data_IF_548649581566
#
_entry.id   IF_548649581566
#
_cell.length_a   1.000
_cell.length_b   1.000
_cell.length_c   1.000
_cell.angle_alpha   90.00
_cell.angle_beta   90.00
_cell.angle_gamma   90.00
#
_symmetry.space_group_name_H-M   'P 1'
#
loop_
_entity.id
_entity.type
_entity.pdbx_description
1 polymer ?
#
# COMPACT_ATOMS: atom_id res chain seq x y z
N UNK A 1 -6.07 -5.26 -18.67
CA UNK A 1 -5.98 -4.38 -19.49
C UNK A 1 -5.10 -4.92 -20.41
N UNK A 2 -5.05 -4.15 -21.73
CA UNK A 2 -5.04 -4.66 -23.00
C UNK A 2 -3.82 -3.53 -23.12
N UNK A 3 -2.49 -3.77 -23.66
CA UNK A 3 -1.66 -2.34 -23.94
C UNK A 3 -0.81 -3.19 -24.47
N UNK A 4 0.17 -2.04 -25.16
CA UNK A 4 1.84 -2.28 -26.32
C UNK A 4 2.68 -1.68 -25.42
N UNK A 5 3.61 -2.29 -25.26
CA UNK A 5 5.41 -2.04 -24.68
C UNK A 5 6.51 -1.70 -25.53
N UNK A 6 6.98 -0.84 -25.92
CA UNK A 6 7.90 -1.08 -26.77
C UNK A 6 9.81 -1.22 -25.97
N UNK A 7 10.13 -1.81 -26.36
CA UNK A 7 11.30 -2.76 -25.36
C UNK A 7 13.01 -2.30 -26.47
N UNK A 8 14.06 -2.10 -25.73
CA UNK A 8 15.72 -2.02 -26.63
C UNK A 8 16.12 -2.66 -25.25
N UNK A 9 16.54 -3.14 -25.85
CA UNK A 9 17.77 -4.33 -25.36
C UNK A 9 19.20 -4.09 -25.60
N UNK A 10 19.86 -4.13 -24.26
CA UNK A 10 21.71 -4.22 -24.62
C UNK A 10 21.98 -5.53 -24.04
N UNK A 11 23.09 -5.98 -24.22
CA UNK A 11 24.14 -7.10 -23.55
C UNK A 11 25.18 -6.42 -23.06
N UNK A 12 25.31 -6.69 -22.00
CA UNK A 12 26.58 -5.83 -21.19
C UNK A 12 27.54 -7.64 -21.34
N UNK A 13 28.60 -7.60 -21.98
CA UNK A 13 29.16 -8.97 -21.55
C UNK A 13 29.82 -9.09 -20.49
N UNK A 14 29.98 -10.13 -19.94
CA UNK A 14 30.85 -10.49 -18.47
C UNK A 14 30.30 -9.91 -17.47
N UNK A 15 28.69 -9.14 -17.36
CA UNK A 15 28.59 -8.58 -16.74
C UNK A 15 27.67 -9.56 -15.71
N UNK A 16 27.26 -10.13 -15.55
CA UNK A 16 27.06 -11.17 -14.64
C UNK A 16 28.51 -11.70 -13.40
N UNK A 17 29.59 -11.88 -13.90
CA UNK A 17 30.61 -11.73 -13.26
C UNK A 17 31.18 -10.14 -12.70
N UNK A 18 30.97 -8.71 -13.50
CA UNK A 18 31.40 -8.08 -13.14
C UNK A 18 30.27 -7.29 -11.85
N UNK A 19 29.15 -7.51 -11.96
CA UNK A 19 27.97 -7.37 -10.92
C UNK A 19 27.81 -7.85 -10.01
N UNK A 20 28.24 -9.19 -10.05
CA UNK A 20 28.58 -10.56 -9.03
C UNK A 20 26.70 -9.87 -8.10
N UNK A 21 25.74 -9.92 -8.77
CA UNK A 21 24.36 -10.01 -8.34
C UNK A 21 23.36 -11.19 -8.45
N UNK A 22 23.46 -12.06 -7.89
CA UNK A 22 21.69 -12.84 -7.60
C UNK A 22 20.80 -12.53 -7.96
N UNK A 23 20.54 -11.58 -8.07
CA UNK A 23 18.98 -10.65 -8.08
C UNK A 23 19.15 -9.66 -9.23
N UNK A 24 18.08 -9.89 -10.01
CA UNK A 24 18.28 -8.21 -10.67
C UNK A 24 18.04 -7.06 -10.25
N UNK A 25 18.53 -6.56 -10.90
CA UNK A 25 18.25 -4.56 -10.80
C UNK A 25 17.79 -4.15 -12.00
N UNK A 26 16.44 -2.70 -11.66
CA UNK A 26 16.74 -1.96 -12.42
C UNK A 26 17.05 -0.32 -11.63
N UNK A 27 16.82 0.61 -12.89
CA UNK A 27 16.52 1.83 -12.43
C UNK A 27 15.01 2.42 -12.99
N UNK A 28 14.49 3.37 -11.92
CA UNK A 28 13.31 3.06 -12.30
C UNK A 28 12.84 4.41 -13.60
N UNK A 29 12.26 4.66 -14.20
CA UNK A 29 12.07 5.67 -15.31
C UNK A 29 12.02 7.23 -14.68
N UNK A 30 12.84 7.90 -15.38
CA UNK A 30 12.70 9.67 -14.37
C UNK A 30 11.23 10.15 -14.22
N UNK A 31 10.38 9.43 -14.35
CA UNK A 31 8.80 10.03 -13.88
C UNK A 31 8.66 9.20 -13.28
N UNK A 32 8.30 8.93 -11.83
CA UNK A 32 7.66 8.79 -11.13
C UNK A 32 6.50 9.06 -11.19
N UNK A 33 5.39 8.03 -11.13
CA UNK A 33 4.23 8.10 -11.10
C UNK A 33 3.85 9.09 -9.37
N UNK A 34 3.88 10.03 -9.68
CA UNK A 34 4.00 11.35 -8.59
C UNK A 34 2.69 11.26 -8.91
N UNK A 35 1.48 10.23 -8.26
CA UNK A 35 -0.36 10.80 -8.38
C UNK A 35 -0.19 11.89 -7.53
N UNK A 36 -0.27 13.29 -7.92
CA UNK A 36 -0.73 14.02 -7.23
C UNK A 36 0.38 15.10 -6.42
N UNK A 37 0.12 15.99 -5.95
CA UNK A 37 0.71 17.11 -4.49
C UNK A 37 1.20 16.10 -3.33
N UNK A 38 2.08 15.03 -3.95
CA UNK A 38 2.53 14.46 -2.70
C UNK A 38 2.16 13.93 -1.19
N UNK A 39 1.05 14.11 -1.21
CA UNK A 39 -0.21 14.30 0.00
C UNK A 39 -0.45 12.98 0.59
N UNK A 40 0.22 12.35 1.17
CA UNK A 40 -0.23 10.83 2.05
C UNK A 40 -0.51 10.99 3.62
N UNK A 41 -1.53 10.04 3.92
CA UNK A 41 -1.40 9.90 5.24
C UNK A 41 -1.09 8.35 5.46
N UNK A 42 -0.29 8.28 6.23
CA UNK A 42 0.38 6.94 6.35
C UNK A 42 0.05 6.29 7.88
N UNK A 43 -0.59 5.36 7.94
CA UNK A 43 -1.07 4.41 8.96
C UNK A 43 -0.26 3.71 9.36
N UNK A 44 -0.12 3.32 10.57
CA UNK A 44 1.32 2.15 11.26
C UNK A 44 0.46 0.87 11.51
N UNK A 45 1.26 -0.40 11.63
CA UNK A 45 0.84 -1.52 11.64
C UNK A 45 2.14 -2.53 12.51
N UNK A 46 1.53 -3.05 13.71
CA UNK A 46 3.02 -3.83 14.26
C UNK A 46 2.23 -5.54 14.23
N UNK A 47 3.66 -6.25 14.84
CA UNK A 47 3.16 -7.84 14.84
C UNK A 47 2.71 -8.59 15.49
N UNK A 48 1.71 -7.55 16.11
CA UNK A 48 -0.01 -7.95 17.13
C UNK A 48 -0.93 -8.46 15.83
N UNK A 49 -1.84 -9.16 16.14
CA UNK A 49 -2.81 -9.73 15.63
C UNK A 49 -4.20 -9.10 16.24
N UNK A 50 -5.33 -9.40 15.02
CA UNK A 50 -6.66 -8.79 15.46
C UNK A 50 -6.93 -9.01 16.81
N UNK A 51 -6.52 -10.85 17.54
CA UNK A 51 -6.97 -11.15 18.18
C UNK A 51 -6.09 -10.33 19.91
N UNK A 52 -4.92 -9.41 19.73
CA UNK A 52 -3.93 -9.54 20.64
C UNK A 52 -2.68 -10.23 20.71
N UNK A 53 -2.21 -11.24 19.96
CA UNK A 53 -1.53 -12.59 20.41
C UNK A 53 -0.56 -11.62 19.75
N UNK A 54 0.87 -11.49 20.30
CA UNK A 54 2.27 -10.97 19.97
C UNK A 54 2.68 -11.88 19.02
N UNK A 55 3.25 -11.80 17.70
CA UNK A 55 4.00 -12.43 16.60
C UNK A 55 5.62 -12.03 16.61
N UNK A 56 6.69 -12.84 16.30
CA UNK A 56 7.80 -12.23 16.33
C UNK A 56 8.65 -11.70 15.02
N UNK A 57 9.11 -10.68 15.19
CA UNK A 57 8.94 -9.83 14.40
C UNK A 57 8.75 -9.95 12.60
N UNK A 58 7.09 -10.19 12.47
CA UNK A 58 6.28 -10.76 11.55
C UNK A 58 5.85 -9.41 11.11
N UNK A 59 6.36 -9.09 9.84
CA UNK A 59 5.91 -8.14 8.69
C UNK A 59 4.55 -8.20 7.61
N UNK A 60 4.44 -9.62 7.93
CA UNK A 60 2.86 -9.68 7.28
C UNK A 60 2.03 -9.59 7.79
N UNK A 61 1.76 -9.96 9.28
CA UNK A 61 1.11 -9.25 10.23
C UNK A 61 1.23 -8.14 10.36
N UNK A 62 2.10 -7.23 10.78
CA UNK A 62 1.98 -6.14 10.89
C UNK A 62 1.65 -5.13 9.39
N UNK A 63 1.77 -5.70 8.15
CA UNK A 63 1.62 -4.91 6.86
C UNK A 63 -0.01 -5.35 7.15
N UNK A 64 -0.87 -6.09 7.19
CA UNK A 64 -2.56 -6.52 7.33
C UNK A 64 -2.72 -5.67 8.79
N UNK A 65 -1.92 -5.54 9.75
CA UNK A 65 -2.89 -4.38 10.78
C UNK A 65 -2.42 -3.05 9.93
N UNK A 66 -1.52 -2.45 9.16
CA UNK A 66 -1.45 -1.25 9.08
C UNK A 66 -3.23 -0.94 7.74
N UNK A 67 -3.06 -2.26 6.86
CA UNK A 67 -4.20 -2.01 5.62
C UNK A 67 -5.42 -2.04 6.86
N UNK A 68 -5.66 -2.84 7.97
CA UNK A 68 -6.65 -2.39 8.37
C UNK A 68 -7.07 -0.92 9.45
N UNK A 69 -5.69 -0.61 9.20
CA UNK A 69 -5.81 1.01 10.14
C UNK A 69 -6.42 1.59 9.12
N UNK A 70 -5.96 1.95 7.79
CA UNK A 70 -6.86 2.02 6.55
C UNK A 70 -8.27 1.88 6.50
N UNK A 71 -8.75 0.89 6.92
CA UNK A 71 -10.00 0.43 6.62
C UNK A 71 -11.06 1.15 7.60
N UNK A 72 -10.15 0.90 9.36
CA UNK A 72 -10.93 1.61 10.09
C UNK A 72 -11.17 3.21 9.98
N UNK A 73 -10.17 3.74 9.19
CA UNK A 73 -10.51 5.09 8.98
C UNK A 73 -11.19 5.54 7.73
N UNK A 74 -11.26 4.74 6.67
CA UNK A 74 -12.31 5.04 5.85
C UNK A 74 -13.56 4.78 5.72
N UNK A 75 -13.98 4.06 6.68
CA UNK A 75 -15.33 3.38 7.31
C UNK A 75 -16.01 4.94 7.96
N UNK A 76 -15.09 5.71 8.53
CA UNK A 76 -15.58 6.82 8.95
C UNK A 76 -16.17 7.80 8.23
N UNK A 77 -15.97 7.93 6.30
CA UNK A 77 -16.68 8.68 5.61
C UNK A 77 -17.09 7.53 4.81
N UNK A 78 -18.27 6.22 5.08
CA UNK A 78 -18.63 5.74 4.46
C UNK A 78 -18.78 4.42 3.37
N UNK A 79 -17.32 4.38 3.25
CA UNK A 79 -16.72 3.77 2.78
C UNK A 79 -16.96 1.93 3.36
N UNK A 80 -17.60 0.99 2.70
CA UNK A 80 -17.34 -0.63 3.01
C UNK A 80 -16.59 -0.91 2.65
N UNK A 81 -16.17 -2.22 3.29
CA UNK A 81 -14.99 -3.05 3.25
C UNK A 81 -14.42 -3.67 2.08
N UNK A 82 -15.31 -4.09 1.17
CA UNK A 82 -15.15 -4.15 -0.11
C UNK A 82 -14.56 -3.17 -0.79
N UNK A 83 -15.21 -2.17 -0.81
CA UNK A 83 -14.88 -0.42 -1.51
C UNK A 83 -13.10 -0.49 -1.20
N UNK A 84 -12.87 -0.65 0.14
CA UNK A 84 -11.42 -0.21 0.69
C UNK A 84 -10.29 -0.83 0.30
N UNK A 85 -11.15 -2.11 0.44
CA UNK A 85 -9.90 -3.85 -0.02
C UNK A 85 -9.49 -3.39 -1.45
N UNK A 86 -11.26 -2.92 -2.40
CA UNK A 86 -10.65 -2.72 -3.51
C UNK A 86 -9.89 -1.51 -4.36
N UNK A 87 -10.01 -0.61 -3.38
CA UNK A 87 -9.02 0.51 -3.16
C UNK A 87 -7.55 0.52 -2.99
N UNK A 88 -7.29 -0.48 -2.19
CA UNK A 88 -6.02 -0.37 -1.19
C UNK A 88 -5.62 -1.36 -2.75
N UNK A 89 -5.82 -2.23 -3.39
CA UNK A 89 -5.41 -3.18 -4.58
C UNK A 89 -5.14 -2.11 -5.72
N UNK A 90 -5.37 -1.38 -6.33
CA UNK A 90 -5.79 -0.73 -7.57
C UNK A 90 -4.93 1.10 -7.14
N UNK A 91 -5.35 1.86 -5.95
CA UNK A 91 -4.52 2.86 -5.75
C UNK A 91 -3.33 3.13 -5.67
N UNK A 92 -2.26 4.05 -5.85
CA UNK A 92 -0.77 3.81 -5.90
C UNK A 92 -0.83 4.23 -4.44
N UNK A 93 -1.22 3.12 -3.45
CA UNK A 93 -1.00 3.27 -2.14
C UNK A 93 0.64 2.92 -1.59
N UNK A 94 1.55 3.16 -1.12
CA UNK A 94 2.59 3.01 -0.16
C UNK A 94 3.39 2.03 0.53
N UNK A 95 3.35 0.73 0.54
CA UNK A 95 3.77 -0.01 1.80
C UNK A 95 5.00 0.21 2.21
N UNK A 96 5.58 0.01 3.29
CA UNK A 96 6.98 0.33 3.43
C UNK A 96 7.11 -0.58 5.07
N UNK A 97 8.29 -1.61 4.98
CA UNK A 97 8.97 -1.62 6.24
C UNK A 97 9.57 -1.31 6.64
N UNK A 98 8.89 -0.13 7.94
CA UNK A 98 9.51 0.96 8.39
C UNK A 98 10.69 0.68 9.95
N UNK A 99 10.28 -0.59 10.05
CA UNK A 99 11.58 -1.33 11.07
C UNK A 99 11.11 -2.73 11.25
N UNK A 100 12.18 -3.69 11.12
CA UNK A 100 12.13 -4.84 11.48
C UNK A 100 13.65 -5.06 12.37
N UNK A 101 13.89 -4.65 13.18
CA UNK A 101 14.88 -4.83 14.09
C UNK A 101 14.56 -4.67 15.53
N UNK A 102 13.29 -4.09 16.05
CA UNK A 102 12.65 -3.66 17.34
C UNK A 102 12.14 -4.92 17.95
N UNK A 103 12.88 -5.70 18.40
CA UNK A 103 12.32 -7.30 18.70
C UNK A 103 11.50 -6.55 20.30
N UNK A 104 10.06 -7.45 20.10
CA UNK A 104 9.49 -8.39 19.23
C UNK A 104 8.73 -7.96 17.59
N UNK A 105 8.71 -6.53 17.99
CA UNK A 105 7.59 -5.92 16.77
C UNK A 105 8.23 -5.64 15.57
N UNK A 106 7.98 -6.07 14.18
CA UNK A 106 8.10 -5.44 13.01
C UNK A 106 7.05 -4.37 12.74
N UNK A 107 7.56 -3.09 12.14
CA UNK A 107 6.82 -1.81 11.92
C UNK A 107 6.54 -2.03 10.90
N UNK A 108 5.73 -2.03 10.38
CA UNK A 108 4.92 -1.34 9.10
C UNK A 108 3.73 -0.30 8.16
N UNK A 109 4.54 0.69 7.57
CA UNK A 109 3.25 1.62 6.95
C UNK A 109 3.01 1.51 5.86
N UNK A 110 1.80 1.87 5.40
CA UNK A 110 0.77 2.41 4.63
C UNK A 110 0.63 3.62 4.40
N UNK A 111 1.28 4.14 2.97
CA UNK A 111 0.94 5.64 2.48
C UNK A 111 -0.40 5.70 1.92
N UNK A 112 -1.69 6.46 2.56
CA UNK A 112 -2.84 6.64 1.49
C UNK A 112 -2.68 7.96 0.71
N UNK A 113 -2.43 7.93 -0.30
CA UNK A 113 -2.85 9.19 -0.94
C UNK A 113 -4.04 10.17 -0.87
N UNK A 114 -3.43 11.12 -0.58
CA UNK A 114 -4.72 12.03 -0.17
C UNK A 114 -5.69 12.86 -1.38
N UNK A 115 -4.81 12.73 -2.32
CA UNK A 115 -5.57 13.84 -3.53
C UNK A 115 -6.02 12.99 -4.79
N UNK A 116 -6.77 11.39 -4.22
CA UNK A 116 -7.61 10.33 -5.55
C UNK A 116 -8.84 11.05 -4.75
N UNK A 117 -8.89 11.41 -3.40
CA UNK A 117 -10.56 11.77 -3.62
C UNK A 117 -10.81 12.72 -3.59
N UNK A 118 -12.32 13.06 -4.05
CA UNK A 118 -12.71 13.92 -4.34
C UNK A 118 -13.57 15.19 -3.38
N UNK A 119 -12.90 14.75 -1.84
CA UNK A 119 -13.52 15.61 -0.81
C UNK A 119 -12.05 15.42 -0.13
N UNK A 120 -11.89 16.21 1.16
CA UNK A 120 -10.50 16.15 2.29
C UNK A 120 -11.03 14.87 3.28
N UNK A 121 -10.20 14.08 3.41
CA UNK A 121 -9.55 13.12 4.18
C UNK A 121 -8.77 13.45 5.11
N UNK A 122 -8.63 14.45 5.03
CA UNK A 122 -7.13 14.93 6.50
C UNK A 122 -7.74 14.94 7.97
N UNK A 123 -7.08 14.07 8.55
CA UNK A 123 -7.06 13.52 10.07
C UNK A 123 -7.62 15.04 10.68
N UNK A 124 -7.88 16.48 10.39
CA UNK A 124 -7.93 17.31 10.88
C UNK A 124 -9.75 17.55 11.02
N UNK A 125 -10.35 17.03 10.15
CA UNK A 125 -11.09 16.76 9.43
C UNK A 125 -12.09 16.28 9.92
N UNK A 126 -13.85 16.74 10.53
CA UNK A 126 -14.50 16.38 10.76
C UNK A 126 -15.29 14.73 9.92
N UNK A 127 -15.30 13.86 10.17
CA UNK A 127 -15.45 12.68 9.09
C UNK A 127 -17.54 12.63 9.00
N UNK A 128 -17.97 12.95 7.73
CA UNK A 128 -18.64 12.77 7.02
C UNK A 128 -19.33 12.04 6.65
N UNK A 129 -20.16 10.94 6.96
CA UNK A 129 -20.89 9.48 5.96
C UNK A 129 -21.39 10.52 4.68
N UNK A 130 -20.55 9.79 3.78
CA UNK A 130 -21.00 9.59 2.27
C UNK A 130 -21.60 8.62 1.53
N UNK A 131 -22.28 8.99 0.36
CA UNK A 131 -23.22 8.04 0.05
C UNK A 131 -22.40 7.59 -1.47
N UNK A 132 -21.34 6.96 -1.13
CA UNK A 132 -20.53 6.07 -2.18
C UNK A 132 -20.65 5.69 -3.39
N UNK A 133 -21.74 4.93 -3.53
CA UNK A 133 -22.29 4.14 -4.27
C UNK A 133 -22.01 2.60 -3.53
N UNK A 134 -21.89 1.76 -4.43
CA UNK A 134 -21.54 -0.12 -4.41
C UNK A 134 -20.34 -0.36 -5.20
N UNK A 135 -19.95 -1.31 -4.69
CA UNK A 135 -18.56 -1.85 -5.50
C UNK A 135 -19.38 -3.53 -5.91
N UNK A 136 -18.33 -4.02 -6.88
CA UNK A 136 -19.14 -5.51 -7.12
C UNK A 136 -18.57 -6.48 -5.87
N UNK A 137 -19.55 -7.35 -5.79
CA UNK A 137 -19.35 -8.58 -4.07
C UNK A 137 -19.45 -9.42 -5.25
N UNK A 138 -18.53 -10.21 -4.17
CA UNK A 138 -17.97 -11.59 -4.75
C UNK A 138 -19.71 -12.50 -4.01
N UNK A 139 -20.36 -13.03 -5.02
CA UNK A 139 -21.56 -13.84 -4.99
C UNK A 139 -21.43 -15.09 -3.86
N UNK A 140 -22.30 -15.21 -3.38
CA UNK A 140 -21.96 -16.33 -2.28
C UNK A 140 -21.98 -17.52 -3.00
N UNK A 141 -20.57 -18.01 -3.52
CA UNK A 141 -20.46 -19.64 -3.85
C UNK A 141 -21.54 -21.03 -3.07
#
# INVERSE_FOLDING_TARGET
MAGVITLKFSVMKGGMKQLDMKSPIYIPGPVEPQFGSGRYIYFEGFSVDEKGKQHYLDATVAYRQSCLRVVEYLRRFGYNDYQIYLLLSCAPVQGHIAGIVDIPNACTTIGLPMDIFDFDIAPHVVPEKKQLGACAFAGKK
#
